data_IF_204875215369
#
_entry.id   IF_204875215369
#
_cell.length_a   1.000
_cell.length_b   1.000
_cell.length_c   1.000
_cell.angle_alpha   90.00
_cell.angle_beta   90.00
_cell.angle_gamma   90.00
#
_symmetry.space_group_name_H-M   'P 1'
#
loop_
_entity.id
_entity.type
_entity.pdbx_description
1 polymer ?
#
# COMPACT_ATOMS: atom_id res chain seq x y z
N UNK A 1 -0.01 -20.29 6.55
CA UNK A 1 -1.56 -19.21 6.55
C UNK A 1 -0.96 -18.08 5.19
N UNK A 2 -1.95 -18.55 4.42
CA UNK A 2 -1.58 -17.19 2.85
C UNK A 2 -1.97 -16.51 3.24
N UNK A 3 -2.03 -15.12 3.55
CA UNK A 3 -2.13 -13.86 3.70
C UNK A 3 -2.49 -13.08 2.48
N UNK A 4 -3.83 -13.00 1.54
CA UNK A 4 -3.83 -12.29 0.76
C UNK A 4 -4.86 -11.17 0.93
N UNK A 5 -4.92 -10.05 0.28
CA UNK A 5 -6.10 -8.98 -0.25
C UNK A 5 -7.21 -9.58 -0.53
N UNK A 6 -8.05 -8.79 -0.19
CA UNK A 6 -9.32 -8.92 -1.22
C UNK A 6 -9.28 -8.74 -2.85
N UNK A 7 -10.04 -9.72 -3.58
CA UNK A 7 -10.04 -9.79 -4.55
C UNK A 7 -10.54 -8.57 -5.77
N UNK A 8 -11.23 -8.04 -4.62
CA UNK A 8 -12.14 -6.40 -5.01
C UNK A 8 -10.84 -5.90 -5.38
N UNK A 9 -10.71 -4.93 -6.57
CA UNK A 9 -9.67 -3.69 -7.00
C UNK A 9 -10.25 -2.54 -6.56
N UNK A 10 -10.21 -2.05 -5.14
CA UNK A 10 -10.31 -0.58 -4.90
C UNK A 10 -10.09 0.75 -6.39
N UNK A 11 -10.62 1.42 -5.73
CA UNK A 11 -10.80 2.50 -6.97
C UNK A 11 -9.46 3.03 -6.80
N UNK A 12 -8.77 4.08 -8.14
CA UNK A 12 -7.47 4.28 -7.76
C UNK A 12 -7.63 5.78 -7.42
N UNK A 13 -6.87 6.12 -6.38
CA UNK A 13 -6.66 7.34 -5.62
C UNK A 13 -6.59 8.48 -5.89
N UNK A 14 -7.23 10.04 -6.17
CA UNK A 14 -7.43 10.81 -6.55
C UNK A 14 -6.04 11.61 -5.16
N UNK A 15 -5.08 12.05 -6.19
CA UNK A 15 -4.06 12.61 -5.08
C UNK A 15 -4.59 14.01 -4.49
N UNK A 16 -4.83 14.37 -3.51
CA UNK A 16 -4.70 15.77 -2.92
C UNK A 16 -3.60 16.55 -3.42
N UNK A 17 -4.14 17.73 -4.05
CA UNK A 17 -2.63 18.69 -4.21
C UNK A 17 -2.71 19.23 -2.68
N UNK A 18 -1.44 19.82 -2.51
CA UNK A 18 -0.87 20.28 -1.13
C UNK A 18 0.07 18.91 -0.35
N UNK A 19 -0.66 18.34 -0.40
CA UNK A 19 0.28 16.92 0.33
C UNK A 19 1.78 16.55 -0.12
N UNK A 20 2.72 17.12 1.11
CA UNK A 20 3.88 16.69 0.72
C UNK A 20 3.87 15.22 0.75
N UNK A 21 4.98 14.62 -0.44
CA UNK A 21 5.47 13.15 -0.49
C UNK A 21 6.46 13.74 -0.38
N UNK A 22 7.19 11.85 -0.29
CA UNK A 22 8.70 11.79 0.03
C UNK A 22 9.23 12.05 -1.54
N UNK A 23 10.09 12.79 -1.66
CA UNK A 23 10.74 12.88 -2.92
C UNK A 23 10.98 11.85 -3.56
N UNK A 24 11.05 12.03 -4.88
CA UNK A 24 11.20 10.63 -5.85
C UNK A 24 12.72 10.25 -5.66
N UNK A 25 12.93 8.76 -5.68
CA UNK A 25 14.07 8.28 -4.93
C UNK A 25 15.31 7.77 -6.60
N UNK A 26 14.49 8.21 -7.71
CA UNK A 26 15.17 7.33 -9.24
C UNK A 26 15.28 6.03 -9.06
N UNK A 27 14.64 5.63 -10.64
CA UNK A 27 14.60 4.20 -10.88
C UNK A 27 15.84 3.82 -11.13
N UNK A 28 16.58 2.96 -10.52
CA UNK A 28 17.94 2.60 -10.50
C UNK A 28 18.26 0.23 -10.64
N UNK A 29 17.10 0.54 -10.02
CA UNK A 29 16.94 -1.05 -10.36
C UNK A 29 17.50 -1.73 -12.23
N UNK A 30 18.18 -3.15 -12.36
CA UNK A 30 18.33 -3.84 -13.37
C UNK A 30 17.09 -4.47 -13.91
N UNK A 31 16.77 -4.67 -15.13
CA UNK A 31 15.51 -5.31 -15.52
C UNK A 31 15.11 -6.23 -14.58
N UNK A 32 15.77 -7.42 -13.95
CA UNK A 32 16.06 -8.21 -13.38
C UNK A 32 15.68 -8.22 -11.73
N UNK A 33 15.83 -7.11 -11.41
CA UNK A 33 15.64 -6.17 -9.98
C UNK A 33 14.17 -6.02 -9.58
N UNK A 34 14.14 -5.36 -11.19
CA UNK A 34 12.61 -4.83 -11.12
C UNK A 34 11.60 -5.84 -11.21
N UNK A 35 11.51 -7.04 -11.83
CA UNK A 35 10.98 -7.78 -11.97
C UNK A 35 10.56 -8.64 -10.62
N UNK A 36 11.96 -8.91 -10.04
CA UNK A 36 12.04 -9.55 -8.67
C UNK A 36 10.88 -8.86 -7.77
N UNK A 37 11.13 -6.71 -7.66
CA UNK A 37 10.51 -5.88 -6.73
C UNK A 37 8.99 -6.24 -7.10
N UNK A 38 8.49 -6.33 -8.64
CA UNK A 38 7.29 -6.36 -8.45
C UNK A 38 6.66 -7.91 -8.14
N UNK A 39 7.12 -8.88 -8.39
CA UNK A 39 6.76 -10.25 -7.19
C UNK A 39 6.69 -10.10 -6.33
N UNK A 40 7.64 -9.48 -5.13
CA UNK A 40 7.53 -9.45 -3.90
C UNK A 40 6.58 -8.28 -3.29
N UNK A 41 5.88 -7.72 -4.61
CA UNK A 41 4.88 -6.40 -4.28
C UNK A 41 3.42 -7.26 -4.51
N UNK A 42 3.62 -8.34 -5.62
CA UNK A 42 2.15 -9.20 -6.00
C UNK A 42 2.25 -10.21 -5.25
N UNK A 43 3.39 -10.76 -4.45
CA UNK A 43 2.67 -11.58 -3.36
C UNK A 43 1.73 -11.57 -2.38
N UNK A 44 1.31 -10.47 -2.54
CA UNK A 44 0.22 -10.33 -1.39
C UNK A 44 -1.10 -10.29 -2.16
N UNK A 45 -0.97 -10.12 -3.34
CA UNK A 45 -2.29 -10.05 -4.23
C UNK A 45 -2.83 -11.07 -5.28
N UNK A 46 -4.32 -11.09 -4.90
CA UNK A 46 -4.66 -12.13 -6.02
C UNK A 46 -4.42 -12.23 -7.31
N UNK A 47 -3.99 -13.57 -8.04
CA UNK A 47 -3.34 -13.71 -9.24
C UNK A 47 -4.36 -12.61 -10.34
N UNK A 48 -5.59 -12.96 -9.99
CA UNK A 48 -6.50 -12.58 -11.27
C UNK A 48 -6.57 -10.94 -11.11
N UNK A 49 -6.26 -10.24 -10.36
CA UNK A 49 -5.53 -8.96 -10.24
C UNK A 49 -4.34 -8.47 -10.43
N UNK A 50 -3.39 -9.21 -10.88
CA UNK A 50 -2.04 -8.71 -11.35
C UNK A 50 -1.94 -8.06 -12.22
N UNK A 51 -2.43 -8.59 -13.64
CA UNK A 51 -2.34 -8.21 -15.10
C UNK A 51 -2.91 -6.60 -14.96
N UNK A 52 -3.57 -5.93 -13.68
CA UNK A 52 -3.79 -4.86 -13.34
C UNK A 52 -2.88 -4.03 -12.57
N UNK A 53 -2.40 -4.48 -11.63
CA UNK A 53 -1.65 -3.80 -11.10
C UNK A 53 0.32 -4.22 -10.71
N UNK A 54 0.15 -5.04 -11.62
CA UNK A 54 1.93 -4.96 -12.10
C UNK A 54 2.41 -3.75 -13.19
N UNK A 55 1.28 -3.07 -13.99
CA UNK A 55 1.82 -1.98 -14.65
C UNK A 55 1.84 -0.96 -13.60
N UNK A 56 0.63 -0.53 -12.92
CA UNK A 56 0.38 0.48 -11.69
C UNK A 56 2.01 0.06 -10.54
N UNK A 57 2.20 -0.97 -10.09
CA UNK A 57 3.59 -0.76 -9.36
C UNK A 57 4.87 -1.22 -10.15
N UNK A 58 4.62 -0.86 -11.78
CA UNK A 58 5.98 -0.46 -12.37
C UNK A 58 6.26 0.70 -12.56
N UNK A 59 4.76 1.57 -13.03
CA UNK A 59 4.98 3.01 -12.76
C UNK A 59 5.19 3.75 -11.51
N UNK A 60 4.53 3.21 -10.72
CA UNK A 60 5.48 3.53 -9.11
C UNK A 60 6.83 3.43 -8.88
N UNK A 61 7.41 2.41 -9.06
CA UNK A 61 8.69 2.15 -9.08
C UNK A 61 9.77 2.75 -10.51
N UNK A 62 9.51 3.17 -11.57
CA UNK A 62 9.69 4.32 -12.93
C UNK A 62 9.52 5.79 -11.86
N UNK A 63 8.65 5.88 -11.56
CA UNK A 63 8.08 7.76 -10.72
C UNK A 63 8.68 8.01 -10.28
N UNK A 64 9.01 6.64 -8.72
CA UNK A 64 8.91 7.75 -7.27
C UNK A 64 10.14 6.49 -7.08
N UNK A 65 10.66 5.71 -7.57
CA UNK A 65 11.66 4.85 -6.81
C UNK A 65 11.36 3.99 -6.10
N UNK A 66 9.98 3.53 -6.03
CA UNK A 66 9.09 2.87 -4.54
C UNK A 66 7.65 2.07 -5.20
N UNK A 67 7.84 0.77 -4.63
CA UNK A 67 6.47 0.68 -5.02
C UNK A 67 5.47 0.66 -3.46
N UNK A 68 4.54 2.11 -3.34
CA UNK A 68 3.99 2.22 -2.49
C UNK A 68 2.48 1.23 -2.30
N UNK A 69 1.76 1.00 -3.22
CA UNK A 69 0.79 0.40 -3.41
C UNK A 69 -0.21 1.08 -3.70
N UNK A 70 -0.23 2.85 -3.87
CA UNK A 70 -1.37 3.69 -3.38
C UNK A 70 -2.53 3.24 -3.94
N UNK A 71 -3.27 2.49 -4.66
CA UNK A 71 -4.55 1.91 -4.78
C UNK A 71 -5.33 1.26 -3.74
N UNK A 72 -4.20 0.92 -3.16
CA UNK A 72 -5.05 0.17 -1.01
C UNK A 72 -4.55 1.18 -0.01
N UNK A 73 -4.05 2.44 -0.60
CA UNK A 73 -4.22 3.07 0.64
C UNK A 73 -5.68 3.97 1.00
N UNK A 74 -5.99 3.78 2.48
CA UNK A 74 -7.19 3.72 2.45
C UNK A 74 -7.42 5.62 2.34
N UNK A 75 -8.48 5.82 1.76
CA UNK A 75 -8.67 7.25 1.34
C UNK A 75 -9.33 8.32 3.26
N UNK A 76 -8.76 9.43 2.50
CA UNK A 76 -9.38 10.36 3.50
C UNK A 76 -7.60 10.19 4.44
N UNK A 77 -8.03 11.73 5.97
CA UNK A 77 -7.16 11.71 6.74
C UNK A 77 -7.38 10.71 7.70
N UNK A 78 -6.00 9.82 8.10
CA UNK A 78 -5.97 8.54 8.11
C UNK A 78 -5.54 9.10 9.78
N UNK A 79 -6.14 8.95 11.09
CA UNK A 79 -6.45 9.01 12.41
C UNK A 79 -6.53 8.39 13.22
N UNK A 80 -6.10 8.03 14.85
CA UNK A 80 -6.06 7.46 15.39
C UNK A 80 -7.92 7.75 15.45
N UNK A 81 -8.29 6.79 15.99
CA UNK A 81 -9.63 7.25 16.76
C UNK A 81 -9.90 6.32 18.49
N UNK A 82 -10.81 6.77 19.29
CA UNK A 82 -11.09 5.83 20.24
C UNK A 82 -10.85 4.40 20.13
N UNK A 83 -10.06 3.60 20.87
CA UNK A 83 -9.66 2.29 21.05
C UNK A 83 -10.80 1.46 20.92
N UNK A 84 -12.09 1.42 21.27
CA UNK A 84 -13.64 0.82 20.99
C UNK A 84 -13.40 0.45 19.23
N UNK A 85 -13.25 1.78 18.52
CA UNK A 85 -13.69 1.54 17.44
C UNK A 85 -12.94 0.58 16.61
N UNK A 86 -11.72 0.46 17.10
CA UNK A 86 -11.09 -0.78 16.52
C UNK A 86 -11.33 -2.39 16.43
N UNK A 87 -11.19 -3.56 15.73
CA UNK A 87 -11.88 -4.55 15.53
C UNK A 87 -10.20 -5.55 16.04
N UNK A 88 -10.91 -6.08 16.91
CA UNK A 88 -9.26 -7.12 17.39
C UNK A 88 -9.63 -7.76 19.01
N UNK A 89 -8.94 -8.78 18.64
CA UNK A 89 -9.41 -10.18 19.84
C UNK A 89 -9.19 -10.08 20.58
N UNK A 90 -8.05 -8.94 21.19
CA UNK A 90 -7.14 -8.05 22.84
C UNK A 90 -7.10 -6.89 22.38
N UNK A 91 -7.15 -5.85 24.05
CA UNK A 91 -7.07 -4.90 23.82
C UNK A 91 -5.51 -4.11 23.53
N UNK A 92 -4.66 -5.18 23.52
CA UNK A 92 -3.06 -4.39 23.17
C UNK A 92 -2.90 -3.96 21.67
N UNK A 93 -3.91 -5.75 20.48
CA UNK A 93 -3.82 -5.68 19.39
C UNK A 93 -4.67 -4.46 18.92
N UNK A 94 -5.89 -4.00 19.45
CA UNK A 94 -6.64 -2.50 19.45
C UNK A 94 -5.25 -1.23 19.83
N UNK A 95 -4.68 -1.20 20.54
CA UNK A 95 -3.84 -0.24 20.62
C UNK A 95 -2.90 -0.34 20.01
N UNK A 96 -2.09 -1.07 18.95
CA UNK A 96 -1.53 -0.83 18.07
C UNK A 96 -1.86 -0.61 16.90
N UNK A 97 -3.30 -0.78 16.39
CA UNK A 97 -3.83 -0.28 15.38
C UNK A 97 -4.44 1.42 15.67
N UNK A 98 -4.01 1.80 16.89
CA UNK A 98 -4.84 3.14 16.88
C UNK A 98 -3.39 4.00 17.08
N UNK A 99 -2.42 2.82 17.27
CA UNK A 99 -0.60 3.99 17.22
C UNK A 99 -0.40 3.91 16.04
N UNK A 100 -0.35 2.78 14.68
CA UNK A 100 -0.25 2.81 13.21
C UNK A 100 -1.09 3.86 12.50
N UNK A 101 -2.52 3.97 13.19
CA UNK A 101 -3.02 5.11 12.15
C UNK A 101 -2.93 6.77 12.94
N UNK A 102 -1.94 6.88 13.91
CA UNK A 102 -1.82 8.22 14.68
C UNK A 102 -0.03 8.49 13.94
N UNK A 103 0.28 7.38 13.29
CA UNK A 103 1.59 7.44 12.42
C UNK A 103 1.32 7.69 11.00
N UNK A 104 0.31 7.51 10.46
CA UNK A 104 0.08 7.29 9.17
C UNK A 104 -0.39 8.83 8.49
#
# INVERSE_FOLDING_TARGET
>A
MKITLSSELPHYPVFKEGIRRAPDRGFRLTPAQAEIALKNALRYIPCELHKTLAPEFLEELWTRGRIYGYRYRPEGDLKAKPIDDYKGNCVEGKAFQVMIDNNL
#
